data_IF_446269750906
#
_entry.id   IF_446269750906
#
_cell.length_a   1.000
_cell.length_b   1.000
_cell.length_c   1.000
_cell.angle_alpha   90.00
_cell.angle_beta   90.00
_cell.angle_gamma   90.00
#
_symmetry.space_group_name_H-M   'P 1'
#
loop_
_entity.id
_entity.type
_entity.pdbx_description
1 polymer ?
#
# COMPACT_ATOMS: atom_id res chain seq x y z
N UNK A 1 8.87 15.83 -10.54
CA UNK A 1 8.70 16.38 -9.22
C UNK A 1 10.17 16.90 -8.69
N UNK A 2 10.77 17.89 -9.32
CA UNK A 2 11.85 18.29 -9.41
C UNK A 2 12.15 18.48 -7.25
N UNK A 3 12.71 17.83 -6.66
CA UNK A 3 12.99 18.02 -5.59
C UNK A 3 12.18 17.95 -4.44
N UNK A 4 10.27 18.15 -4.64
CA UNK A 4 9.55 17.95 -3.68
C UNK A 4 8.83 16.66 -3.41
N UNK A 5 9.09 16.31 -2.40
CA UNK A 5 8.49 15.17 -1.44
C UNK A 5 6.93 14.91 -1.55
N UNK A 6 6.68 14.01 -2.48
CA UNK A 6 5.07 13.80 -3.08
C UNK A 6 4.35 13.22 -1.81
N UNK A 7 5.10 12.85 -0.93
CA UNK A 7 4.31 12.29 0.73
C UNK A 7 4.07 13.60 1.60
N UNK A 8 4.33 14.83 1.10
CA UNK A 8 4.73 15.88 2.09
C UNK A 8 3.27 16.84 0.89
N UNK A 9 3.36 16.22 0.27
CA UNK A 9 2.37 17.78 -0.64
C UNK A 9 0.85 17.65 -0.38
N UNK A 10 0.76 18.97 -0.11
CA UNK A 10 -0.89 19.12 0.55
C UNK A 10 -2.02 18.59 -0.44
N UNK A 11 -2.66 17.86 -0.17
CA UNK A 11 -4.27 17.54 -0.59
C UNK A 11 -5.01 18.12 0.07
N UNK A 12 -6.01 18.96 -0.43
CA UNK A 12 -6.95 20.10 0.92
C UNK A 12 -6.63 20.28 2.07
N UNK A 13 -5.53 20.59 2.32
CA UNK A 13 -4.58 21.39 3.22
C UNK A 13 -3.92 20.34 4.42
N UNK A 14 -4.27 19.02 4.06
CA UNK A 14 -3.59 17.97 4.58
C UNK A 14 -2.50 17.46 3.66
N UNK A 15 -1.27 16.59 4.64
CA UNK A 15 -0.17 15.98 3.78
C UNK A 15 -0.64 14.65 3.08
N UNK A 16 -0.52 14.15 1.69
CA UNK A 16 -1.09 12.79 1.15
C UNK A 16 -0.62 12.08 2.09
N UNK A 17 0.50 11.47 2.84
CA UNK A 17 1.00 10.55 3.45
C UNK A 17 -0.01 10.62 4.80
N UNK A 18 -0.14 12.15 5.48
CA UNK A 18 -0.72 11.69 6.82
C UNK A 18 -2.52 11.26 6.30
N UNK A 19 -2.78 12.17 4.75
CA UNK A 19 -4.35 11.28 4.55
C UNK A 19 -4.33 9.93 4.65
N UNK A 20 -3.81 9.28 4.16
CA UNK A 20 -3.24 7.82 4.34
C UNK A 20 -3.07 6.96 5.67
N UNK A 21 -2.66 7.63 6.08
CA UNK A 21 -2.48 7.04 8.07
C UNK A 21 -3.86 7.22 8.60
N UNK A 22 -4.69 8.64 8.12
CA UNK A 22 -5.76 8.78 8.92
C UNK A 22 -6.66 7.63 8.71
N UNK A 23 -6.97 7.12 7.19
CA UNK A 23 -7.59 5.96 7.21
C UNK A 23 -7.47 5.10 7.59
N UNK A 24 -6.35 4.48 7.80
CA UNK A 24 -5.72 3.09 9.09
C UNK A 24 -5.84 3.92 10.74
N UNK A 25 -5.70 4.78 10.69
CA UNK A 25 -6.35 5.08 12.39
C UNK A 25 -7.74 5.18 12.65
N UNK A 26 -8.57 5.46 11.70
CA UNK A 26 -9.81 5.57 12.05
C UNK A 26 -10.66 4.28 11.70
N UNK A 27 -9.82 2.86 11.40
CA UNK A 27 -10.33 1.50 11.36
C UNK A 27 -10.29 0.93 12.41
N UNK A 28 -10.86 0.14 12.91
CA UNK A 28 -10.75 -0.51 14.32
C UNK A 28 -9.94 -1.55 14.41
N UNK A 29 -9.99 -2.45 13.14
CA UNK A 29 -8.79 -3.46 13.10
C UNK A 29 -7.78 -3.23 13.00
N UNK A 30 -7.06 -2.01 13.13
CA UNK A 30 -5.73 -1.69 12.65
C UNK A 30 -5.54 -1.22 14.22
N UNK A 31 -4.58 -2.17 14.83
CA UNK A 31 -4.12 -1.54 16.19
C UNK A 31 -2.86 -0.43 16.24
N UNK A 32 -1.77 -0.93 15.31
CA UNK A 32 -0.52 -0.08 15.10
C UNK A 32 -0.12 0.16 13.62
N UNK A 33 0.24 1.46 13.86
CA UNK A 33 0.91 2.16 12.39
C UNK A 33 2.10 2.27 12.37
N UNK A 34 2.99 1.65 11.18
CA UNK A 34 4.60 1.98 11.33
C UNK A 34 5.02 2.55 9.49
N UNK A 35 5.31 3.86 9.53
CA UNK A 35 5.90 4.29 8.82
C UNK A 35 7.12 4.33 8.36
N UNK A 36 7.29 3.51 7.24
CA UNK A 36 8.98 3.80 6.25
C UNK A 36 8.85 5.33 5.46
N UNK A 37 10.04 5.72 6.20
CA UNK A 37 10.48 7.05 5.49
C UNK A 37 11.72 7.06 5.01
N UNK A 38 12.25 8.61 4.34
CA UNK A 38 13.65 8.63 4.43
C UNK A 38 14.64 8.65 5.18
N UNK A 39 15.47 8.26 5.30
CA UNK A 39 16.68 8.23 6.17
C UNK A 39 16.93 9.47 7.02
N UNK A 40 16.81 9.82 8.23
CA UNK A 40 16.92 11.22 8.81
C UNK A 40 15.80 11.91 8.83
N UNK A 41 14.56 11.47 8.29
CA UNK A 41 13.48 12.31 8.51
C UNK A 41 12.49 11.68 9.76
N UNK A 42 12.71 10.46 10.46
CA UNK A 42 11.77 9.86 11.11
C UNK A 42 11.22 10.66 12.49
N UNK A 43 12.03 11.55 12.77
CA UNK A 43 11.10 12.32 13.85
C UNK A 43 10.28 13.32 13.30
N UNK A 44 10.82 13.87 11.94
CA UNK A 44 9.59 14.84 11.49
C UNK A 44 8.53 14.32 11.03
N UNK A 45 8.40 12.72 10.57
CA UNK A 45 7.15 12.30 10.19
C UNK A 45 6.11 12.03 11.83
N UNK A 46 7.02 11.66 12.49
CA UNK A 46 6.99 11.54 14.11
C UNK A 46 5.87 12.36 14.46
N UNK A 47 6.55 13.54 14.83
CA UNK A 47 6.15 15.29 15.12
C UNK A 47 4.55 15.29 14.30
N UNK A 48 4.86 15.03 13.11
CA UNK A 48 3.72 15.13 12.12
C UNK A 48 2.36 14.52 12.11
N UNK A 49 2.75 13.14 12.73
CA UNK A 49 1.81 12.33 13.20
C UNK A 49 0.84 12.70 13.80
N UNK A 50 1.62 13.03 15.24
CA UNK A 50 1.39 13.51 16.30
C UNK A 50 0.21 15.03 16.02
N UNK A 51 0.89 16.19 15.26
CA UNK A 51 -0.05 16.97 14.94
C UNK A 51 -1.22 16.87 14.30
N UNK A 52 -1.68 15.94 13.58
CA UNK A 52 -2.75 15.20 12.64
C UNK A 52 -3.73 14.05 13.53
N UNK A 53 -3.10 13.78 14.59
CA UNK A 53 -4.29 13.13 15.94
C UNK A 53 -3.77 11.31 15.89
N UNK A 54 -2.57 11.10 14.87
CA UNK A 54 -2.41 9.95 14.88
C UNK A 54 -1.80 9.18 16.19
N UNK A 55 -2.71 8.52 16.52
CA UNK A 55 -2.51 7.93 18.02
C UNK A 55 -2.30 6.45 17.48
N UNK A 56 -2.19 5.85 16.61
CA UNK A 56 -1.11 4.43 16.74
C UNK A 56 -0.47 4.38 15.60
N UNK A 57 0.31 5.27 15.75
CA UNK A 57 1.66 5.33 15.57
C UNK A 57 2.28 4.79 16.37
N UNK A 58 3.36 3.36 16.16
CA UNK A 58 4.11 2.95 16.86
C UNK A 58 5.79 3.40 16.63
N UNK A 59 5.50 3.28 15.22
CA UNK A 59 7.35 3.91 14.89
C UNK A 59 7.40 4.63 13.55
N UNK A 60 7.99 5.99 13.21
CA UNK A 60 8.57 6.19 12.09
C UNK A 60 10.00 5.61 12.19
N UNK A 61 10.16 4.59 11.27
CA UNK A 61 11.34 4.07 10.78
C UNK A 61 12.05 4.11 9.20
N UNK A 62 13.42 4.45 8.60
CA UNK A 62 14.30 4.50 8.16
C UNK A 62 13.17 3.78 7.03
N UNK A 63 13.19 3.94 5.58
CA UNK A 63 13.08 2.91 4.42
C UNK A 63 14.44 2.70 3.57
N UNK A 64 14.00 1.16 3.55
CA UNK A 64 15.14 0.64 2.53
C UNK A 64 15.37 1.28 1.26
N UNK A 65 16.54 0.81 0.58
CA UNK A 65 17.24 1.54 -1.19
C UNK A 65 16.35 1.23 -2.12
N UNK A 66 14.99 -0.05 -1.69
CA UNK A 66 13.84 -0.74 -2.36
C UNK A 66 12.90 -0.69 -1.68
N UNK A 67 11.45 -0.98 -2.33
CA UNK A 67 9.88 -0.87 -1.35
C UNK A 67 10.09 -2.08 -0.68
N UNK A 68 10.48 -3.29 -0.96
CA UNK A 68 10.84 -4.58 -0.74
C UNK A 68 11.50 -4.53 1.16
N UNK A 69 13.01 -3.55 1.05
CA UNK A 69 13.41 -3.54 2.19
C UNK A 69 13.04 -2.43 2.94
N UNK A 70 11.82 -1.33 2.19
CA UNK A 70 11.59 -0.71 3.15
C UNK A 70 10.04 -1.30 4.12
N UNK A 71 9.97 -2.47 3.42
CA UNK A 71 8.36 -2.87 4.20
C UNK A 71 9.05 -4.20 5.62
N UNK A 72 10.72 -4.50 5.00
CA UNK A 72 11.43 -5.32 5.66
C UNK A 72 11.42 -4.87 7.05
N UNK A 73 12.35 -3.65 6.55
CA UNK A 73 12.86 -2.76 8.20
C UNK A 73 11.68 -2.28 8.85
N UNK A 74 10.55 -1.69 8.40
CA UNK A 74 8.86 -1.38 9.11
C UNK A 74 8.56 -3.25 9.97
N UNK A 75 9.11 -4.04 9.56
CA UNK A 75 8.49 -5.34 9.90
C UNK A 75 8.85 -5.33 11.68
N UNK A 76 10.36 -5.26 11.54
CA UNK A 76 10.93 -5.29 12.87
C UNK A 76 11.11 -5.00 13.83
N UNK A 77 9.51 -3.46 14.17
CA UNK A 77 8.80 -2.93 14.62
C UNK A 77 7.45 -3.15 14.86
N UNK A 78 6.85 -4.08 14.21
CA UNK A 78 5.69 -4.89 14.49
C UNK A 78 5.84 -5.28 15.66
N UNK A 79 4.65 -5.04 16.47
CA UNK A 79 4.18 -5.79 17.97
C UNK A 79 4.25 -7.58 17.94
N UNK A 80 4.50 -8.23 18.90
CA UNK A 80 4.16 -9.76 18.61
C UNK A 80 3.13 -9.99 18.76
N UNK A 81 2.17 -9.61 18.84
CA UNK A 81 0.32 -9.50 19.29
C UNK A 81 -0.18 -9.27 17.97
N UNK A 82 0.53 -9.16 16.87
CA UNK A 82 -0.35 -8.91 15.65
C UNK A 82 -0.15 -10.40 14.51
N UNK A 83 -0.96 -10.66 13.85
CA UNK A 83 -0.76 -12.20 13.36
C UNK A 83 -1.09 -11.53 11.90
N UNK A 84 -1.64 -10.53 11.64
CA UNK A 84 -1.82 -9.85 10.41
C UNK A 84 -0.87 -8.65 9.95
N UNK A 85 -0.42 -8.43 8.98
CA UNK A 85 -0.18 -7.13 8.28
C UNK A 85 -0.70 -6.37 7.54
N UNK A 86 -0.87 -5.46 7.38
CA UNK A 86 -1.10 -4.63 5.86
C UNK A 86 -0.69 -3.60 5.48
N UNK A 87 -0.13 -3.83 4.38
CA UNK A 87 1.33 -3.24 3.48
C UNK A 87 0.40 -2.37 2.69
N UNK A 88 0.45 -0.78 2.60
CA UNK A 88 0.42 0.54 2.14
C UNK A 88 1.39 1.31 1.57
N UNK A 89 0.93 1.94 0.49
CA UNK A 89 1.65 3.05 -0.33
C UNK A 89 0.92 4.32 0.61
N UNK A 90 1.92 5.27 1.17
CA UNK A 90 1.76 6.15 1.60
C UNK A 90 1.38 7.33 0.29
N UNK A 91 1.51 7.03 -0.02
CA UNK A 91 0.94 8.25 -1.65
C UNK A 91 -0.39 7.61 -2.12
N UNK A 92 -1.21 7.09 -1.35
CA UNK A 92 -2.87 6.35 -1.98
C UNK A 92 -3.49 6.88 -0.81
N UNK A 93 -3.85 8.32 -0.70
CA UNK A 93 -4.96 9.37 0.30
C UNK A 93 -6.17 8.73 -0.05
N UNK A 94 -6.34 7.97 -1.31
CA UNK A 94 -8.19 8.13 -1.08
C UNK A 94 -8.73 6.83 -0.83
N UNK A 95 -7.66 6.07 0.28
CA UNK A 95 -8.10 4.31 0.48
C UNK A 95 -8.86 4.98 1.57
N UNK A 96 -10.23 4.43 0.99
CA UNK A 96 -11.60 4.70 2.66
C UNK A 96 -11.52 3.60 3.53
N UNK A 97 -11.95 4.10 4.96
CA UNK A 97 -11.51 3.11 6.02
C UNK A 97 -12.29 1.98 5.77
N UNK A 98 -13.25 1.85 5.09
CA UNK A 98 -14.10 0.36 4.81
C UNK A 98 -13.70 -0.51 3.92
N UNK A 99 -13.04 -0.02 3.27
CA UNK A 99 -12.26 -0.99 1.87
C UNK A 99 -10.97 -1.02 2.72
N UNK A 100 -10.05 -0.59 4.08
CA UNK A 100 -9.59 -1.49 4.26
C UNK A 100 -9.95 -2.43 5.78
N UNK A 101 -10.66 -2.26 5.84
CA UNK A 101 -11.23 -2.97 6.15
C UNK A 101 -12.26 -4.00 5.98
N UNK A 102 -12.66 -4.01 5.04
CA UNK A 102 -12.87 -5.59 3.86
C UNK A 102 -11.52 -5.81 3.62
N UNK A 103 -10.85 -5.18 3.15
CA UNK A 103 -9.28 -6.01 2.64
C UNK A 103 -8.70 -6.70 4.03
N UNK A 104 -8.78 -6.21 5.56
CA UNK A 104 -8.34 -7.10 6.59
C UNK A 104 -9.31 -8.22 6.84
N UNK A 105 -10.71 -7.69 6.32
CA UNK A 105 -11.56 -8.96 6.86
C UNK A 105 -10.98 -10.23 5.68
N UNK A 106 -11.09 -9.86 4.70
CA UNK A 106 -10.55 -10.84 3.47
C UNK A 106 -9.36 -11.71 3.82
N UNK A 107 -8.19 -11.00 4.66
CA UNK A 107 -7.17 -11.53 4.62
C UNK A 107 -6.73 -12.52 5.89
N UNK A 108 -7.90 -11.96 6.84
CA UNK A 108 -8.24 -13.19 7.93
C UNK A 108 -9.19 -14.39 7.90
N UNK A 109 -10.08 -14.04 6.76
CA UNK A 109 -10.45 -15.52 6.22
C UNK A 109 -9.73 -16.04 5.22
N UNK A 110 -8.95 -15.97 4.28
CA UNK A 110 -8.30 -16.56 3.65
C UNK A 110 -6.73 -16.22 3.68
N UNK A 111 -6.14 -16.05 4.90
CA UNK A 111 -4.73 -15.99 4.81
C UNK A 111 -3.78 -14.58 4.09
N UNK A 112 -4.32 -13.98 2.81
CA UNK A 112 -3.73 -12.81 2.37
C UNK A 112 -5.18 -12.45 1.73
N UNK A 113 -4.88 -11.31 1.41
CA UNK A 113 -5.95 -10.34 0.28
C UNK A 113 -5.16 -8.93 0.33
N UNK A 114 -5.56 -8.30 -1.23
CA UNK A 114 -5.50 -7.25 -1.61
C UNK A 114 -6.45 -6.58 -2.34
N UNK A 115 -6.38 -5.10 -1.64
CA UNK A 115 -7.22 -4.36 -2.77
C UNK A 115 -6.66 -4.51 -4.18
N UNK A 116 -7.65 -3.71 -4.80
CA UNK A 116 -7.69 -4.16 -6.88
C UNK A 116 -8.63 -3.73 -7.18
N UNK A 117 -8.86 -2.80 -8.39
CA UNK A 117 -9.81 -2.05 -8.88
C UNK A 117 -10.22 -3.43 -10.65
N UNK A 118 -11.26 -3.63 -10.76
CA UNK A 118 -11.75 -3.88 -12.13
C UNK A 118 -10.80 -3.25 -13.18
N UNK A 119 -10.16 -3.48 -14.32
CA UNK A 119 -9.65 -2.78 -15.47
C UNK A 119 -10.72 -2.26 -16.37
N UNK A 120 -11.14 -1.08 -16.61
CA UNK A 120 -12.14 -0.63 -17.44
C UNK A 120 -11.76 -0.34 -18.72
N UNK A 121 -10.35 0.05 -18.92
CA UNK A 121 -9.34 0.29 -20.04
C UNK A 121 -9.41 -1.46 -20.82
N UNK A 122 -9.28 -1.19 -22.97
CA UNK A 122 -8.96 -2.43 -23.09
C UNK A 122 -7.30 -2.67 -23.15
N UNK A 123 -6.47 -3.75 -22.37
CA UNK A 123 -5.66 -3.82 -22.91
C UNK A 123 -4.96 -4.75 -23.60
N UNK A 124 -3.79 -4.09 -24.12
CA UNK A 124 -3.06 -4.80 -25.15
C UNK A 124 -1.92 -5.42 -24.54
N UNK A 125 -1.58 -6.66 -24.76
CA UNK A 125 0.37 -7.02 -24.85
C UNK A 125 0.77 -6.66 -25.60
N UNK A 126 1.94 -6.10 -25.74
CA UNK A 126 2.87 -5.93 -26.98
C UNK A 126 4.17 -6.06 -27.05
N UNK A 127 4.67 -6.83 -28.09
CA UNK A 127 6.43 -6.99 -28.00
C UNK A 127 6.80 -6.37 -28.99
N UNK A 128 8.26 -6.06 -29.29
CA UNK A 128 8.82 -5.19 -29.95
C UNK A 128 7.45 -3.85 -30.54
N UNK A 129 6.95 -3.29 -30.15
CA UNK A 129 6.12 -2.94 -30.72
C UNK A 129 4.83 -2.89 -31.14
N UNK A 130 4.29 -4.21 -31.60
CA UNK A 130 3.17 -4.86 -32.06
C UNK A 130 2.64 -5.70 -31.59
N UNK A 131 1.18 -5.16 -31.59
CA UNK A 131 0.31 -5.87 -30.40
C UNK A 131 0.44 -7.46 -30.65
N UNK A 132 0.48 -8.03 -29.86
CA UNK A 132 0.46 -9.25 -29.77
C UNK A 132 -1.01 -9.99 -29.12
N UNK A 133 -1.68 -9.53 -28.17
CA UNK A 133 -2.72 -10.53 -28.08
C UNK A 133 -4.04 -9.08 -27.48
N UNK A 134 -5.10 -9.66 -27.06
CA UNK A 134 -5.90 -8.44 -26.37
C UNK A 134 -6.12 -9.82 -25.06
N UNK A 135 -6.05 -9.21 -23.93
CA UNK A 135 -6.30 -10.45 -22.72
C UNK A 135 -7.86 -10.38 -22.42
N UNK A 136 -8.97 -11.01 -21.83
CA UNK A 136 -10.06 -11.01 -21.59
C UNK A 136 -9.88 -9.72 -20.26
N UNK A 137 -10.78 -9.05 -20.21
CA UNK A 137 -10.66 -7.88 -19.18
C UNK A 137 -11.22 -7.80 -18.00
N UNK A 138 -12.77 -9.16 -17.90
CA UNK A 138 -12.98 -9.73 -17.18
C UNK A 138 -12.59 -10.37 -16.22
N UNK A 139 -11.53 -10.86 -16.59
CA UNK A 139 -10.20 -11.47 -15.73
C UNK A 139 -9.14 -10.87 -14.98
N UNK A 140 -8.75 -8.92 -15.85
CA UNK A 140 -7.92 -8.23 -14.84
C UNK A 140 -8.56 -7.21 -14.39
N UNK A 141 -7.25 -7.31 -13.23
CA UNK A 141 -7.82 -6.25 -12.17
C UNK A 141 -6.13 -5.60 -11.81
N UNK A 142 -6.26 -3.90 -11.47
CA UNK A 142 -5.30 -3.47 -11.53
C UNK A 142 -5.15 -3.47 -9.59
N UNK A 143 -3.64 -4.13 -9.16
CA UNK A 143 -3.52 -4.25 -8.11
C UNK A 143 -3.07 -2.79 -7.79
N UNK A 144 -3.71 -2.85 -6.14
CA UNK A 144 -3.58 -1.55 -5.47
C UNK A 144 -3.27 -2.03 -3.77
N UNK A 145 -3.06 -1.05 -2.92
CA UNK A 145 -2.96 -1.57 -1.71
C UNK A 145 -4.19 -0.86 -0.53
N UNK A 146 -4.14 -1.44 0.31
CA UNK A 146 -3.51 -2.04 1.22
C UNK A 146 -3.12 -3.54 0.11
N UNK A 147 -2.30 -4.40 0.63
CA UNK A 147 -1.94 -5.64 0.76
C UNK A 147 -1.53 -6.43 2.21
N UNK A 148 -2.65 -7.10 2.27
CA UNK A 148 -2.69 -7.51 4.02
C UNK A 148 -2.75 -8.95 3.86
N UNK A 149 -1.81 -9.64 4.80
CA UNK A 149 -1.38 -11.12 4.91
C UNK A 149 -0.92 -11.32 6.30
N UNK A 150 -1.57 -12.82 6.60
CA UNK A 150 -0.77 -13.50 7.65
C UNK A 150 0.85 -13.29 7.82
N UNK A 151 1.32 -12.75 8.99
CA UNK A 151 2.45 -12.21 9.23
C UNK A 151 3.57 -13.18 9.37
N UNK A 152 3.01 -14.30 9.84
CA UNK A 152 3.89 -15.74 9.69
C UNK A 152 4.33 -16.03 8.00
N UNK A 153 3.84 -16.16 7.25
CA UNK A 153 3.28 -16.48 6.23
C UNK A 153 4.30 -15.85 5.09
N UNK A 154 3.61 -14.45 5.26
CA UNK A 154 5.07 -13.21 4.99
C UNK A 154 6.07 -13.77 5.07
N UNK A 155 6.69 -13.62 6.06
CA UNK A 155 7.72 -14.09 6.57
C UNK A 155 8.71 -14.75 5.93
N UNK A 156 7.71 -16.25 6.32
CA UNK A 156 8.48 -17.47 5.24
C UNK A 156 8.84 -17.24 4.04
N UNK A 157 8.13 -16.26 3.46
CA UNK A 157 8.10 -16.17 1.70
C UNK A 157 9.47 -15.38 1.55
N UNK A 158 9.66 -14.44 2.78
CA UNK A 158 10.81 -13.67 2.53
C UNK A 158 12.12 -14.30 2.58
N UNK A 159 11.73 -14.59 3.84
CA UNK A 159 12.90 -15.69 3.83
C UNK A 159 13.43 -17.04 2.81
N UNK A 160 12.46 -17.43 2.05
CA UNK A 160 12.16 -18.33 1.16
C UNK A 160 13.14 -17.71 -0.40
N UNK A 161 12.37 -16.44 -0.44
CA UNK A 161 12.62 -15.78 -2.07
C UNK A 161 14.30 -14.92 -1.78
N UNK A 162 14.87 -14.41 -0.77
CA UNK A 162 15.99 -13.51 -0.32
C UNK A 162 15.48 -12.55 -0.93
N UNK A 163 17.41 -11.96 -1.84
CA UNK A 163 16.95 -11.22 -2.56
C UNK A 163 16.55 -11.06 -4.06
N UNK A 164 16.29 -12.07 -4.28
CA UNK A 164 15.09 -12.28 -5.32
C UNK A 164 13.55 -11.30 -5.19
N UNK A 165 13.55 -11.19 -4.09
CA UNK A 165 12.11 -10.52 -3.66
C UNK A 165 12.36 -8.69 -3.82
N UNK A 166 13.61 -8.49 -3.40
CA UNK A 166 13.88 -6.87 -3.76
C UNK A 166 12.95 -6.42 -5.29
N UNK A 167 12.95 -7.45 -6.37
CA UNK A 167 12.73 -7.04 -7.64
C UNK A 167 11.00 -7.34 -8.20
N UNK A 168 10.52 -7.79 -6.77
CA UNK A 168 9.38 -7.50 -6.94
C UNK A 168 8.50 -6.27 -7.57
N UNK A 169 7.49 -6.28 -8.05
CA UNK A 169 6.57 -4.99 -7.63
C UNK A 169 5.77 -4.62 -6.76
N UNK A 170 5.15 -5.64 -6.16
CA UNK A 170 4.54 -5.38 -4.90
C UNK A 170 4.58 -6.58 -4.26
N UNK A 171 3.68 -6.89 -2.99
CA UNK A 171 3.75 -7.64 -1.49
C UNK A 171 2.82 -9.08 -2.22
N UNK A 172 2.17 -8.97 -2.70
CA UNK A 172 1.47 -9.73 -3.38
C UNK A 172 2.12 -10.98 -3.94
N UNK A 173 3.14 -10.69 -5.31
CA UNK A 173 4.01 -11.33 -5.94
C UNK A 173 4.78 -12.17 -5.37
N UNK A 174 5.38 -11.83 -3.74
CA UNK A 174 6.02 -12.63 -3.33
C UNK A 174 5.66 -13.98 -2.79
N UNK A 175 3.94 -13.72 -2.17
CA UNK A 175 3.34 -14.95 -2.25
C UNK A 175 3.10 -16.13 -2.81
N UNK A 176 2.62 -15.55 -4.31
CA UNK A 176 2.33 -15.81 -5.26
C UNK A 176 3.49 -17.18 -6.07
N UNK A 177 5.01 -16.07 -5.86
CA UNK A 177 6.14 -17.14 -6.22
C UNK A 177 6.98 -17.95 -5.29
N UNK A 178 5.84 -17.88 -4.01
CA UNK A 178 6.13 -19.30 -2.52
C UNK A 178 4.76 -19.80 -3.03
N UNK A 179 4.14 -19.92 -4.26
CA UNK A 179 2.77 -20.77 -4.52
C UNK A 179 1.53 -20.58 -3.58
N UNK A 180 1.71 -19.52 -2.53
CA UNK A 180 0.57 -19.38 -1.73
C UNK A 180 -0.67 -18.58 -2.87
N UNK A 181 -1.88 -18.40 -2.28
CA UNK A 181 -3.07 -18.01 -3.05
C UNK A 181 -3.17 -16.65 -2.48
N UNK A 182 -3.52 -15.48 -3.22
CA UNK A 182 -4.07 -14.38 -2.64
C UNK A 182 -5.28 -13.61 -3.32
N UNK A 183 -6.27 -13.78 -2.73
CA UNK A 183 -7.26 -13.31 -2.40
C UNK A 183 -7.03 -11.53 -2.95
N UNK A 184 -8.40 -11.45 -4.17
CA UNK A 184 -9.08 -9.94 -4.71
C UNK A 184 -10.09 -9.49 -3.11
N UNK A 185 -10.01 -8.23 -2.89
CA UNK A 185 -11.05 -7.20 -2.60
C UNK A 185 -10.96 -6.13 -3.23
N UNK A 186 -12.03 -6.40 -4.32
CA UNK A 186 -12.41 -5.72 -5.05
C UNK A 186 -12.93 -3.98 -4.07
N UNK A 187 -11.89 -3.12 -4.91
CA UNK A 187 -12.24 -1.39 -3.65
C UNK A 187 -12.66 -0.63 -5.22
N UNK A 188 -13.12 0.78 -4.44
CA UNK A 188 -13.62 1.64 -5.50
C UNK A 188 -12.16 2.17 -6.33
N UNK A 189 -12.88 2.94 -8.30
CA UNK A 189 -11.53 3.12 -8.52
C UNK A 189 -10.86 4.13 -8.42
N UNK A 190 -11.64 5.13 -7.31
CA UNK A 190 -10.82 6.07 -7.09
C UNK A 190 -9.65 6.06 -5.66
N UNK A 191 -9.13 4.94 -5.20
CA UNK A 191 -7.74 4.44 -4.74
C UNK A 191 -6.82 4.94 -5.36
N UNK A 192 -6.23 6.16 -6.37
CA UNK A 192 -5.38 6.58 -6.86
C UNK A 192 -4.13 6.47 -6.08
N UNK A 193 -2.83 6.27 -6.70
CA UNK A 193 -1.50 6.74 -6.42
C UNK A 193 -0.60 8.10 -6.98
N UNK A 194 -1.11 9.18 -6.01
CA UNK A 194 -0.37 10.43 -6.54
C UNK A 194 1.00 10.25 -6.94
N UNK A 195 1.43 10.10 -8.13
CA UNK A 195 2.46 10.05 -8.83
C UNK A 195 3.37 11.35 -9.43
N UNK A 196 2.34 12.08 -10.03
CA UNK A 196 2.62 13.26 -10.53
C UNK A 196 1.73 14.14 -10.11
N UNK A 197 2.14 15.94 -9.97
CA UNK A 197 1.68 16.86 -9.88
C UNK A 197 0.13 16.85 -10.29
N UNK A 198 -0.07 16.28 -10.99
CA UNK A 198 -1.48 16.52 -11.74
C UNK A 198 -2.55 15.52 -11.00
N UNK A 199 -2.25 14.70 -10.68
CA UNK A 199 -2.71 13.96 -9.70
C UNK A 199 -3.66 14.18 -8.54
N UNK A 200 -2.78 15.29 -7.72
CA UNK A 200 -3.05 15.55 -6.74
C UNK A 200 -4.14 16.51 -7.13
N UNK A 201 -4.31 17.17 -8.46
CA UNK A 201 -5.81 17.98 -8.75
C UNK A 201 -7.09 16.97 -8.47
N UNK A 202 -6.49 15.65 -9.27
CA UNK A 202 -7.18 14.45 -9.34
C UNK A 202 -8.12 14.19 -8.55
N UNK A 203 -7.05 13.92 -7.20
CA UNK A 203 -7.25 13.56 -6.55
C UNK A 203 -8.30 14.58 -5.35
N UNK A 204 -8.06 16.11 -5.01
CA UNK A 204 -8.81 16.73 -4.34
C UNK A 204 -10.35 17.10 -5.49
N UNK A 205 -10.58 16.95 -6.65
CA UNK A 205 -11.74 16.63 -7.19
C UNK A 205 -12.81 15.38 -6.73
N UNK A 206 -11.97 14.21 -6.26
CA UNK A 206 -12.56 13.16 -5.66
C UNK A 206 -13.05 13.12 -4.14
N UNK A 207 -12.15 14.28 -3.67
CA UNK A 207 -11.87 14.35 -1.86
C UNK A 207 -13.73 15.04 -2.02
N UNK A 208 -13.67 16.33 -2.71
CA UNK A 208 -15.02 17.39 -2.76
C UNK A 208 -16.21 16.97 -3.29
N UNK A 209 -16.65 15.74 -3.36
CA UNK A 209 -17.31 14.42 -4.19
C UNK A 209 -18.23 13.84 -2.67
#
# INVERSE_FOLDING_TARGET
MNGINKQLALLDGIPVVIRSALAFENSAQVGEIILAVPAGEEERYAVLCSQYGITKLKAAVHGGATRFLSVKNALEYVSSGYAYIAIHDGARPLISTADIDRVLTDAVQYGSAIAAAPVTDTIKQVSGGVITSTPDRSTLYAAQTPQAFRRELYASCMEKLGSHAEELTDDSALLELCGEPVHITPVTACNMKVTRPEDLAIAEAVLRR
#
